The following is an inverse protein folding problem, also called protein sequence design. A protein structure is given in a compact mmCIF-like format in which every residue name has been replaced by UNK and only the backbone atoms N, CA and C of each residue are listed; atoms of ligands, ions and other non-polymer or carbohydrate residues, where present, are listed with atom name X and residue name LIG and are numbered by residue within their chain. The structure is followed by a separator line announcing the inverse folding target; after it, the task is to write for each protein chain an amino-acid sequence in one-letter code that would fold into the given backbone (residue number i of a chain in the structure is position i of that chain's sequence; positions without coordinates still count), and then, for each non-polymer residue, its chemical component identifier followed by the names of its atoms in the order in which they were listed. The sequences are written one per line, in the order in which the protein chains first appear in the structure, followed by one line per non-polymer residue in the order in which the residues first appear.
data_IF_632163532188
#
_entry.id   IF_632163532188
#
_cell.length_a   1.000
_cell.length_b   1.000
_cell.length_c   1.000
_cell.angle_alpha   90.00
_cell.angle_beta   90.00
_cell.angle_gamma   90.00
#
_symmetry.space_group_name_H-M   'P 1'
#
loop_
_entity.id
_entity.type
_entity.pdbx_description
1 polymer ?
#
# COMPACT_ATOMS: atom_id res chain seq x y z
N UNK A 1 0.68 -14.02 14.43
CA UNK A 1 1.02 -13.56 13.46
C UNK A 1 2.01 -12.44 13.07
N UNK A 2 1.28 -11.35 13.21
CA UNK A 2 2.51 -9.81 12.57
C UNK A 2 3.97 -10.28 13.23
N UNK A 3 4.06 -10.86 14.28
CA UNK A 3 5.56 -10.51 15.49
C UNK A 3 6.21 -11.73 14.21
N UNK A 4 5.62 -12.74 13.59
CA UNK A 4 6.84 -13.74 13.06
C UNK A 4 6.48 -14.20 11.66
N UNK A 5 5.24 -13.35 11.00
CA UNK A 5 4.98 -13.15 9.79
C UNK A 5 4.79 -11.95 8.70
N UNK A 6 5.02 -11.04 9.72
CA UNK A 6 4.60 -9.88 8.80
C UNK A 6 5.34 -9.23 8.25
N UNK A 7 5.42 -8.53 7.14
CA UNK A 7 5.80 -7.87 6.39
C UNK A 7 5.35 -6.23 6.58
N UNK A 8 6.53 -5.12 6.09
CA UNK A 8 6.19 -3.65 6.47
C UNK A 8 5.43 -3.18 5.77
N UNK A 9 4.58 -3.89 4.29
CA UNK A 9 3.24 -3.39 3.86
C UNK A 9 2.16 -3.88 4.77
N UNK A 10 2.18 -4.29 6.44
CA UNK A 10 0.97 -4.14 6.72
C UNK A 10 0.40 -5.76 6.69
N UNK A 11 0.80 -6.33 5.99
CA UNK A 11 0.28 -7.90 5.41
C UNK A 11 1.43 -8.91 6.37
N UNK A 12 0.87 -10.26 6.48
CA UNK A 12 1.98 -11.27 6.38
C UNK A 12 2.24 -12.34 5.08
N UNK A 13 3.46 -12.92 5.27
CA UNK A 13 3.87 -13.52 3.95
C UNK A 13 3.58 -14.62 4.09
N UNK A 14 2.68 -15.60 3.32
CA UNK A 14 2.39 -16.61 3.39
C UNK A 14 1.63 -16.58 1.45
N UNK A 15 1.84 -18.09 0.68
CA UNK A 15 1.89 -18.62 0.07
C UNK A 15 0.35 -19.76 0.07
N UNK A 16 -0.65 -19.35 0.77
CA UNK A 16 -1.53 -20.67 1.16
C UNK A 16 -1.44 -21.06 2.34
N UNK A 17 0.64 -20.84 2.88
CA UNK A 17 1.02 -21.42 3.83
C UNK A 17 1.41 -20.13 4.57
N UNK A 18 1.45 -20.16 6.24
CA UNK A 18 2.50 -18.58 6.95
C UNK A 18 3.77 -19.18 6.41
N UNK A 19 4.82 -18.00 6.22
CA UNK A 19 5.98 -17.94 5.18
C UNK A 19 6.70 -17.28 5.93
N UNK A 20 6.88 -17.39 7.68
CA UNK A 20 8.19 -16.35 8.14
C UNK A 20 8.11 -14.82 8.01
N UNK A 21 9.08 -14.02 8.39
CA UNK A 21 9.04 -12.74 8.19
C UNK A 21 10.25 -12.19 7.06
N UNK A 22 10.54 -13.46 5.97
CA UNK A 22 11.65 -13.02 5.44
C UNK A 22 11.23 -11.83 4.43
N UNK A 23 12.17 -10.98 3.81
CA UNK A 23 11.47 -9.82 3.28
C UNK A 23 11.45 -10.31 1.78
N UNK A 24 12.44 -11.66 1.50
CA UNK A 24 12.16 -12.68 -0.10
C UNK A 24 11.38 -13.41 0.11
N UNK A 25 9.99 -13.34 1.01
CA UNK A 25 9.56 -14.51 0.81
C UNK A 25 8.14 -13.63 0.23
N UNK A 26 7.01 -14.16 -0.39
CA UNK A 26 6.07 -13.78 -1.12
C UNK A 26 4.95 -13.44 0.05
N UNK A 27 3.64 -12.92 -0.74
CA UNK A 27 2.12 -13.12 0.07
C UNK A 27 1.33 -12.94 -0.72
N UNK A 28 0.56 -14.05 -1.03
CA UNK A 28 -0.39 -14.11 -2.05
C UNK A 28 -1.47 -12.64 -2.33
N UNK A 29 -1.81 -12.58 -3.16
CA UNK A 29 -2.93 -11.38 -3.37
C UNK A 29 -3.94 -11.34 -3.61
N UNK A 30 -4.43 -12.79 -3.43
CA UNK A 30 -6.26 -12.88 -2.96
C UNK A 30 -6.38 -12.85 -1.50
N UNK A 31 -5.38 -12.82 -0.72
CA UNK A 31 -4.95 -13.03 0.95
C UNK A 31 -5.19 -11.31 1.54
N UNK A 32 -4.23 -10.59 0.85
CA UNK A 32 -4.80 -8.56 0.84
C UNK A 32 -5.84 -8.30 0.45
N UNK A 33 -6.35 -8.68 -0.66
CA UNK A 33 -7.72 -8.73 -0.90
C UNK A 33 -8.78 -8.85 0.29
N UNK A 34 -9.00 -10.25 0.39
CA UNK A 34 -9.49 -10.35 1.74
C UNK A 34 -9.24 -10.11 3.19
N UNK A 35 -8.25 -9.87 3.29
CA UNK A 35 -8.04 -9.37 4.58
C UNK A 35 -8.18 -7.81 4.48
N UNK A 36 -8.40 -7.32 3.56
CA UNK A 36 -8.71 -6.00 3.44
C UNK A 36 -10.61 -5.98 3.77
N UNK A 37 -11.44 -6.82 3.32
CA UNK A 37 -12.96 -7.44 2.92
C UNK A 37 -13.44 -7.44 4.58
N UNK A 38 -12.14 -8.29 5.49
CA UNK A 38 -12.24 -8.90 6.73
C UNK A 38 -12.22 -7.30 7.04
N UNK A 39 -11.32 -6.98 7.42
CA UNK A 39 -11.48 -5.51 8.32
C UNK A 39 -12.20 -4.48 8.06
N UNK A 40 -13.12 -4.58 6.72
CA UNK A 40 -13.87 -3.57 6.87
C UNK A 40 -15.47 -4.16 7.41
N UNK A 41 -15.61 -5.39 7.62
CA UNK A 41 -16.53 -6.18 8.60
C UNK A 41 -16.24 -5.73 10.28
N UNK A 42 -14.91 -5.99 10.28
CA UNK A 42 -14.41 -5.79 11.53
C UNK A 42 -14.74 -4.69 11.77
N UNK A 43 -14.63 -3.22 10.89
CA UNK A 43 -14.98 -1.79 11.46
C UNK A 43 -16.69 -1.52 11.41
N UNK A 44 -17.51 -2.34 10.71
CA UNK A 44 -18.73 -2.28 10.81
C UNK A 44 -19.64 -3.03 12.34
N UNK A 45 -18.65 -3.94 12.76
CA UNK A 45 -19.09 -4.49 13.88
C UNK A 45 -18.46 -3.94 15.19
N UNK A 46 -17.03 -3.52 15.11
CA UNK A 46 -16.80 -3.43 16.59
C UNK A 46 -16.14 -1.78 16.66
N UNK A 47 -16.35 -0.69 15.33
CA UNK A 47 -16.21 0.24 15.25
C UNK A 47 -14.50 0.83 15.59
N UNK A 48 -14.12 -0.48 15.89
CA UNK A 48 -12.09 0.16 16.44
C UNK A 48 -11.50 0.51 15.42
N UNK A 49 -11.23 1.77 15.46
CA UNK A 49 -10.17 2.23 14.42
C UNK A 49 -8.91 1.88 14.29
N UNK A 50 -8.43 0.62 14.69
CA UNK A 50 -7.16 -0.07 14.33
C UNK A 50 -7.90 -0.78 13.34
N UNK A 51 -8.61 -1.31 12.99
CA UNK A 51 -9.33 -2.06 11.72
C UNK A 51 -8.91 -1.34 10.79
N UNK A 52 -9.17 0.31 10.34
CA UNK A 52 -9.31 1.16 9.42
C UNK A 52 -8.04 1.33 9.29
N UNK A 53 -6.99 1.66 10.63
CA UNK A 53 -5.24 1.34 9.75
C UNK A 53 -4.87 0.44 9.25
N UNK A 54 -5.20 -1.01 9.46
CA UNK A 54 -4.70 -1.66 8.70
C UNK A 54 -5.45 -1.87 7.14
N UNK A 55 -6.71 -1.30 7.08
CA UNK A 55 -7.33 -1.68 6.21
C UNK A 55 -6.52 -0.57 5.11
N UNK A 56 -6.34 0.77 5.16
CA UNK A 56 -5.75 1.32 4.36
C UNK A 56 -3.89 1.55 4.15
N UNK A 57 -3.24 1.14 5.04
CA UNK A 57 -2.33 0.57 4.95
C UNK A 57 -2.06 -0.94 3.68
N UNK A 58 -3.03 -1.85 3.98
CA UNK A 58 -3.07 -2.70 2.84
C UNK A 58 -3.60 -2.00 1.44
N UNK A 59 -4.53 -1.06 1.84
CA UNK A 59 -5.47 -0.65 0.08
C UNK A 59 -3.92 0.41 -0.76
N UNK A 60 -3.19 0.86 0.30
CA UNK A 60 -2.71 2.35 -0.59
C UNK A 60 -0.79 1.27 -0.49
N UNK A 61 -0.42 0.19 -0.34
CA UNK A 61 0.72 -0.34 -1.00
C UNK A 61 0.61 -1.66 -1.14
N UNK A 62 0.15 -2.95 -0.41
CA UNK A 62 0.24 -4.31 -0.40
C UNK A 62 -0.48 -4.40 -1.95
N UNK A 63 -1.95 -4.13 -1.66
CA UNK A 63 -3.01 -4.44 -3.20
C UNK A 63 -2.67 -3.40 -4.56
N UNK A 64 -1.71 -2.40 -4.15
CA UNK A 64 -1.55 -2.05 -5.98
C UNK A 64 -0.19 -2.42 -6.37
N UNK A 65 0.77 -2.59 -5.50
CA UNK A 65 1.85 -3.57 -5.78
C UNK A 65 2.11 -4.69 -6.02
N UNK A 66 1.30 -5.22 -6.45
CA UNK A 66 0.78 -6.48 -6.99
C UNK A 66 -0.02 -6.44 -7.99
N UNK A 67 -0.35 -5.41 -8.80
CA UNK A 67 -0.72 -5.09 -9.92
C UNK A 67 -0.43 -4.18 -11.17
N UNK A 68 -0.10 -4.41 -11.88
CA UNK A 68 0.64 -3.37 -13.20
C UNK A 68 -0.78 -1.90 -12.96
N UNK A 69 -0.12 -0.92 -12.93
CA UNK A 69 -0.79 0.71 -13.36
C UNK A 69 -1.85 0.71 -13.84
N UNK A 70 -2.41 -0.06 -14.54
CA UNK A 70 -3.14 -0.45 -15.59
C UNK A 70 -4.33 -1.69 -15.17
N UNK A 71 -3.89 -2.52 -13.94
CA UNK A 71 -4.31 -3.37 -13.57
C UNK A 71 -5.02 -4.32 -14.59
N UNK A 72 -4.12 -4.48 -16.02
CA UNK A 72 -4.69 -5.87 -17.00
C UNK A 72 -3.88 -7.06 -16.29
N UNK A 73 -2.16 -6.97 -15.35
CA UNK A 73 -2.12 -7.62 -15.32
C UNK A 73 -1.52 -7.92 -13.43
N UNK A 74 -1.39 -8.73 -12.83
CA UNK A 74 -1.52 -8.79 -11.33
C UNK A 74 -0.26 -9.60 -11.14
N UNK A 75 0.39 -10.29 -10.20
CA UNK A 75 1.39 -11.12 -9.54
C UNK A 75 0.59 -11.97 -8.32
N UNK A 76 0.91 -13.30 -8.45
CA UNK A 76 0.33 -14.21 -7.41
C UNK A 76 0.96 -14.03 -6.16
N UNK A 77 2.15 -14.25 -5.92
CA UNK A 77 2.90 -13.45 -4.48
C UNK A 77 4.07 -12.56 -4.68
N UNK A 78 3.91 -11.61 -4.43
CA UNK A 78 4.19 -10.23 -4.38
C UNK A 78 5.62 -10.41 -3.00
N UNK A 79 6.76 -9.98 -3.53
CA UNK A 79 8.15 -10.17 -2.36
C UNK A 79 8.35 -8.41 -1.68
N UNK A 80 8.49 -8.15 -0.65
CA UNK A 80 8.59 -7.04 -0.17
C UNK A 80 10.09 -6.45 -0.29
N UNK A 81 11.05 -7.66 -0.90
CA UNK A 81 12.24 -7.26 -1.75
C UNK A 81 12.20 -7.86 -2.78
N UNK A 82 12.01 -7.40 -4.00
CA UNK A 82 11.74 -8.05 -5.42
C UNK A 82 12.45 -7.29 -6.50
N UNK A 83 13.74 -7.89 -6.53
CA UNK A 83 14.67 -6.97 -7.72
C UNK A 83 14.44 -7.70 -8.99
N UNK A 84 14.08 -8.93 -9.07
CA UNK A 84 13.67 -9.57 -10.13
C UNK A 84 12.27 -10.08 -10.58
N UNK A 85 11.39 -9.84 -11.58
CA UNK A 85 10.48 -10.99 -11.21
C UNK A 85 10.59 -11.66 -12.63
N UNK A 86 10.77 -13.16 -12.81
CA UNK A 86 11.09 -14.01 -13.30
C UNK A 86 10.13 -15.39 -13.17
N UNK A 87 10.70 -16.41 -14.06
CA UNK A 87 10.51 -18.10 -14.08
C UNK A 87 11.75 -18.24 -12.91
N UNK A 88 11.22 -18.62 -11.41
CA UNK A 88 12.10 -19.18 -10.53
C UNK A 88 12.99 -20.54 -10.93
N UNK A 89 13.86 -20.78 -10.96
CA UNK A 89 13.78 -21.92 -10.85
C UNK A 89 13.70 -23.11 -10.42
N UNK A 90 13.13 -24.46 -10.93
CA UNK A 90 12.41 -25.58 -10.19
C UNK A 90 12.40 -25.89 -8.80
N UNK A 91 14.20 -25.90 -8.92
CA UNK A 91 14.78 -26.17 -7.81
C UNK A 91 15.16 -25.03 -6.59
N UNK A 92 14.56 -23.91 -6.82
CA UNK A 92 14.77 -22.37 -5.85
C UNK A 92 13.48 -21.76 -6.25
N UNK A 93 12.59 -22.07 -6.27
CA UNK A 93 11.42 -22.05 -5.77
C UNK A 93 11.16 -21.43 -4.32
N UNK A 94 11.00 -20.12 -3.76
CA UNK A 94 11.02 -19.80 -2.46
C UNK A 94 9.58 -19.80 -1.68
N UNK A 95 8.88 -20.07 -2.69
CA UNK A 95 6.87 -20.28 -2.10
C UNK A 95 7.48 -21.76 -1.53
N UNK A 96 6.43 -21.97 -0.51
CA UNK A 96 6.17 -22.95 0.10
C UNK A 96 5.11 -24.40 -0.53
N UNK A 97 4.49 -23.39 -1.24
CA UNK A 97 3.18 -24.23 -1.96
C UNK A 97 3.04 -23.95 -3.42
N UNK A 98 3.03 -22.41 -3.70
CA UNK A 98 3.20 -21.82 -5.41
C UNK A 98 4.20 -22.29 -5.82
N UNK A 99 3.84 -22.61 -7.57
CA UNK A 99 4.92 -22.55 -8.47
C UNK A 99 5.60 -21.31 -8.70
N UNK A 100 6.73 -21.88 -9.48
CA UNK A 100 7.59 -20.98 -10.16
C UNK A 100 6.97 -19.97 -10.86
N UNK A 101 5.55 -19.82 -11.54
CA UNK A 101 4.75 -18.77 -12.22
C UNK A 101 4.50 -17.82 -11.15
N UNK A 102 4.25 -18.39 -9.99
CA UNK A 102 3.20 -17.29 -9.39
C UNK A 102 4.40 -15.96 -8.86
N UNK A 103 5.68 -15.62 -9.15
CA UNK A 103 6.34 -14.69 -9.20
C UNK A 103 6.49 -13.71 -10.49
N UNK A 104 5.61 -14.01 -11.52
CA UNK A 104 5.38 -13.29 -12.82
C UNK A 104 4.22 -12.44 -13.08
N UNK A 105 3.96 -11.04 -13.58
CA UNK A 105 2.82 -10.46 -14.04
C UNK A 105 2.20 -10.96 -15.24
N UNK A 106 0.57 -11.56 -14.90
CA UNK A 106 0.26 -11.82 -15.81
C UNK A 106 -1.82 -11.96 -15.44
N UNK A 107 -2.51 -12.42 -16.87
CA UNK A 107 -3.52 -12.44 -16.49
C UNK A 107 -3.99 -13.46 -15.04
N UNK A 108 -3.58 -14.33 -15.00
CA UNK A 108 -3.25 -15.52 -14.40
C UNK A 108 -2.34 -16.28 -14.18
N UNK A 109 -1.19 -16.07 -13.46
CA UNK A 109 0.15 -16.66 -13.21
C UNK A 109 -0.08 -17.55 -12.17
N UNK A 110 0.32 -19.03 -12.27
CA UNK A 110 0.22 -19.74 -11.34
C UNK A 110 -1.70 -20.35 -11.08
N UNK A 111 -1.88 -19.45 -10.72
CA UNK A 111 -4.01 -19.76 -10.17
C UNK A 111 -4.87 -19.13 -10.61
N UNK A 112 -6.18 -19.00 -11.39
CA UNK A 112 -6.85 -17.89 -11.66
C UNK A 112 -7.69 -17.47 -10.47
N UNK A 113 -7.37 -17.73 -9.31
CA UNK A 113 -7.93 -17.33 -7.92
C UNK A 113 -8.37 -15.62 -8.20
N UNK A 114 -7.01 -15.14 -8.19
CA UNK A 114 -6.39 -13.88 -8.12
C UNK A 114 -6.89 -12.82 -9.14
N UNK A 115 -6.89 -13.72 -10.46
CA UNK A 115 -7.72 -13.16 -11.20
C UNK A 115 -9.21 -12.32 -11.30
N UNK A 116 -10.00 -13.21 -10.59
CA UNK A 116 -11.16 -13.23 -10.01
C UNK A 116 -11.77 -12.46 -9.07
N UNK A 117 -10.39 -12.32 -7.97
CA UNK A 117 -10.66 -11.83 -6.71
C UNK A 117 -10.13 -10.08 -6.75
N UNK A 118 -8.57 -10.22 -6.87
CA UNK A 118 -8.17 -8.77 -6.61
C UNK A 118 -9.16 -7.40 -7.09
N UNK A 119 -10.33 -7.73 -8.37
CA UNK A 119 -10.69 -6.73 -8.72
C UNK A 119 -12.15 -5.84 -8.01
N UNK A 120 -12.60 -7.01 -6.62
CA UNK A 120 -13.33 -6.70 -5.95
C UNK A 120 -12.49 -5.36 -4.79
N UNK A 121 -11.51 -5.79 -4.94
CA UNK A 121 -10.71 -4.60 -3.63
C UNK A 121 -11.36 -3.52 -3.09
N UNK A 122 -11.30 -2.79 -4.38
CA UNK A 122 -11.09 -1.07 -4.69
C UNK A 122 -12.54 -0.75 -4.72
N UNK A 123 -13.58 -1.80 -5.07
CA UNK A 123 -15.07 -1.46 -5.09
C UNK A 123 -15.60 -1.73 -3.32
N UNK A 124 -14.85 -2.63 -2.99
CA UNK A 124 -15.49 -3.09 -1.63
C UNK A 124 -14.61 -1.69 -0.33
N UNK A 125 -13.81 -1.25 -0.87
CA UNK A 125 -12.84 -0.71 0.24
C UNK A 125 -13.70 1.37 -0.63
N UNK A 126 -13.97 1.36 -1.19
CA UNK A 126 -15.53 2.56 -1.68
C UNK A 126 -16.36 2.36 -1.17
N UNK A 127 -16.83 1.27 -1.14
CA UNK A 127 -18.50 1.00 -0.42
C UNK A 127 -18.32 0.65 1.16
N UNK A 128 -17.00 0.89 1.56
CA UNK A 128 -16.73 0.69 3.10
C UNK A 128 -16.20 2.31 3.85
N UNK A 129 -16.13 3.22 2.75
CA UNK A 129 -15.55 4.29 3.11
C UNK A 129 -16.26 5.38 4.16
N UNK A 130 -17.87 4.92 3.83
CA UNK A 130 -19.03 5.66 5.03
C UNK A 130 -19.60 5.01 5.66
N UNK A 131 -19.84 4.80 7.12
CA UNK A 131 -20.46 3.68 7.51
C UNK A 131 -21.76 4.60 8.11
N UNK A 132 -23.20 3.90 8.41
CA UNK A 132 -24.07 4.57 9.16
C UNK A 132 -23.38 4.04 10.63
N UNK A 133 -23.70 4.73 11.42
CA UNK A 133 -23.77 4.71 12.81
C UNK A 133 -25.16 4.93 13.55
N UNK A 134 -25.07 3.89 14.96
CA UNK A 134 -26.36 4.53 15.66
C UNK A 134 -26.73 5.98 16.21
N UNK A 135 -26.08 7.46 15.88
CA UNK A 135 -26.25 8.60 16.04
C UNK A 135 -26.17 9.74 14.73
N UNK A 136 -25.65 8.50 13.52
CA UNK A 136 -25.17 9.39 12.61
C UNK A 136 -24.65 8.18 11.30
N UNK A 137 -23.19 9.11 11.32
CA UNK A 137 -22.02 8.78 10.25
C UNK A 137 -21.01 8.51 10.66
N UNK A 138 -20.08 7.69 10.10
CA UNK A 138 -18.52 7.60 10.50
C UNK A 138 -17.97 7.36 8.97
N UNK A 139 -16.79 8.38 9.26
CA UNK A 139 -15.75 8.12 7.80
C UNK A 139 -14.99 7.24 8.41
N UNK A 140 -15.07 5.76 7.80
CA UNK A 140 -14.12 4.71 8.53
C UNK A 140 -13.09 4.24 6.66
N UNK A 141 -12.58 4.66 6.38
CA UNK A 141 -11.87 5.27 5.40
C UNK A 141 -11.58 6.43 4.59
N UNK A 142 -10.40 6.76 4.06
CA UNK A 142 -10.31 7.94 3.38
C UNK A 142 -10.16 8.26 1.75
N UNK A 143 -11.42 8.14 1.36
CA UNK A 143 -11.28 8.28 -0.55
C UNK A 143 -12.47 9.00 -1.03
N UNK A 144 -12.06 9.40 -1.86
CA UNK A 144 -12.48 10.37 -2.86
C UNK A 144 -14.48 9.54 -2.85
N UNK A 145 -15.45 10.20 -2.28
CA UNK A 145 -16.56 9.45 -2.31
C UNK A 145 -17.38 10.29 -2.33
N UNK A 146 -18.89 10.10 -2.97
CA UNK A 146 -20.06 10.91 -2.29
C UNK A 146 -21.21 10.04 -2.10
N UNK A 147 -21.70 9.83 -1.00
CA UNK A 147 -22.83 9.07 -0.77
C UNK A 147 -24.26 9.94 -0.32
N UNK A 148 -25.02 9.50 -0.57
CA UNK A 148 -26.84 9.58 -0.79
C UNK A 148 -27.16 8.37 0.26
N UNK A 149 -27.92 8.83 2.22
CA UNK A 149 -27.95 8.08 2.58
C UNK A 149 -29.45 8.87 3.27
N UNK A 150 -29.98 7.93 4.21
CA UNK A 150 -31.47 8.38 5.18
C UNK A 150 -30.71 8.06 6.22
N UNK A 151 -31.18 9.24 6.89
CA UNK A 151 -30.83 9.35 8.71
C UNK A 151 -31.65 10.21 9.21
N UNK A 152 -32.91 9.31 10.36
CA UNK A 152 -34.06 9.94 10.92
C UNK A 152 -35.11 10.30 9.88
N UNK A 153 -35.35 9.99 8.71
CA UNK A 153 -36.54 10.25 7.56
C UNK A 153 -35.97 11.47 7.01
N UNK A 154 -34.63 11.83 6.82
CA UNK A 154 -34.21 12.88 6.28
C UNK A 154 -33.12 12.70 5.19
N UNK A 155 -33.15 12.77 4.05
CA UNK A 155 -31.74 13.16 3.15
C UNK A 155 -30.64 13.67 3.82
N UNK A 156 -29.75 12.68 3.46
CA UNK A 156 -27.78 13.40 3.81
C UNK A 156 -26.77 13.03 2.73
N UNK A 157 -26.51 14.05 1.61
CA UNK A 157 -25.17 13.53 1.25
C UNK A 157 -24.04 14.40 2.12
N UNK A 158 -23.27 13.06 1.67
CA UNK A 158 -21.35 13.12 2.20
C UNK A 158 -21.05 13.15 1.58
N UNK A 159 -19.94 14.23 1.08
CA UNK A 159 -19.06 14.21 -0.20
C UNK A 159 -17.34 14.55 -0.04
N UNK A 160 -16.77 13.32 -0.05
CA UNK A 160 -15.34 13.41 0.56
C UNK A 160 -14.29 13.53 -0.64
N UNK A 161 -13.98 14.29 -0.56
CA UNK A 161 -12.45 15.03 -1.32
C UNK A 161 -11.13 15.55 -0.84
N UNK A 162 -10.30 14.70 -1.79
CA UNK A 162 -9.29 14.29 -0.99
C UNK A 162 -8.27 13.75 -2.21
N UNK A 163 -6.70 13.79 -2.00
CA UNK A 163 -5.40 13.13 -2.95
C UNK A 163 -5.44 12.14 -1.64
N UNK A 164 -5.81 12.16 -0.46
CA UNK A 164 -4.66 11.34 0.56
C UNK A 164 -4.95 9.64 -0.83
N UNK A 165 -4.03 9.10 0.11
CA UNK A 165 -2.93 8.69 1.18
C UNK A 165 -1.73 10.18 0.59
N UNK A 166 -1.59 10.73 -0.74
CA UNK A 166 -0.52 11.55 -1.04
C UNK A 166 -0.25 12.93 -0.30
N UNK A 167 -2.08 13.00 -0.53
CA UNK A 167 -2.08 14.75 -0.23
C UNK A 167 -2.16 14.45 1.33
N UNK A 168 -2.68 15.73 2.12
CA UNK A 168 -1.96 15.89 3.58
C UNK A 168 -3.45 16.04 4.27
N UNK A 169 -4.83 15.43 3.93
CA UNK A 169 -5.97 15.61 4.60
C UNK A 169 -6.94 15.15 3.72
N UNK A 170 -8.31 15.79 3.88
CA UNK A 170 -9.71 15.67 2.90
C UNK A 170 -10.32 16.75 3.36
N UNK A 171 -11.30 17.02 2.51
CA UNK A 171 -12.61 18.04 2.90
C UNK A 171 -13.89 17.07 2.89
N UNK A 172 -14.51 17.41 3.47
CA UNK A 172 -16.19 16.48 3.85
C UNK A 172 -17.01 18.00 3.62
N UNK A 173 -17.73 17.76 2.73
CA UNK A 173 -18.94 17.80 2.61
C UNK A 173 -20.03 17.84 2.93
N UNK A 174 -20.97 18.13 3.89
CA UNK A 174 -22.34 17.46 4.49
C UNK A 174 -23.59 18.41 4.10
N UNK A 175 -24.41 17.30 3.12
CA UNK A 175 -26.10 18.58 2.58
C UNK A 175 -27.44 17.69 3.46
N UNK A 176 -27.96 18.41 4.14
CA UNK A 176 -29.07 17.92 4.74
C UNK A 176 -30.28 18.53 3.86
N UNK A 177 -31.53 17.87 3.92
CA UNK A 177 -32.74 18.14 3.16
C UNK A 177 -33.24 19.75 4.44
N UNK A 178 -33.16 19.34 5.82
CA UNK A 178 -33.51 20.06 6.43
C UNK A 178 -32.47 19.77 7.63
N UNK A 179 -32.85 20.83 8.79
CA UNK A 179 -32.34 20.77 10.06
C UNK A 179 -32.44 19.19 11.04
N UNK A 180 -30.99 19.16 11.48
CA UNK A 180 -31.33 17.60 11.54
C UNK A 180 -30.04 17.49 12.74
N UNK A 181 -30.14 16.57 13.75
CA UNK A 181 -29.56 16.48 14.70
C UNK A 181 -29.20 15.23 14.63
N UNK A 182 -27.43 15.40 13.84
CA UNK A 182 -26.49 13.96 13.86
C UNK A 182 -24.96 14.13 14.66
N UNK A 183 -24.39 12.72 14.53
CA UNK A 183 -23.37 12.87 14.64
C UNK A 183 -22.65 12.62 13.56
N UNK A 184 -21.50 13.38 13.12
CA UNK A 184 -20.62 12.53 12.25
C UNK A 184 -19.11 12.58 12.63
N UNK A 185 -18.53 11.02 12.31
CA UNK A 185 -16.92 10.64 13.03
C UNK A 185 -16.28 10.74 11.55
N UNK A 186 -15.42 11.66 11.91
CA UNK A 186 -13.98 11.75 11.31
C UNK A 186 -12.83 10.85 11.66
N UNK A 187 -12.53 10.50 10.28
CA UNK A 187 -11.51 9.57 10.75
C UNK A 187 -10.17 10.45 10.85
N UNK A 188 -9.56 10.04 11.64
CA UNK A 188 -7.96 10.44 12.29
C UNK A 188 -6.93 9.64 12.28
N UNK A 189 -6.48 9.38 11.08
CA UNK A 189 -5.73 8.07 11.30
C UNK A 189 -4.40 7.67 12.15
N UNK A 190 -4.25 6.41 12.89
CA UNK A 190 -3.39 6.52 13.73
C UNK A 190 -1.72 6.98 13.66
N UNK A 191 -1.57 6.96 12.57
CA UNK A 191 0.10 7.21 12.07
C UNK A 191 0.32 9.06 12.06
N UNK A 192 -0.43 9.76 11.70
CA UNK A 192 -0.61 11.29 11.95
C UNK A 192 0.23 11.69 13.08
N UNK A 193 1.20 12.97 13.12
CA UNK A 193 2.23 13.05 13.65
C UNK A 193 1.34 14.33 14.61
N UNK A 194 0.59 15.14 13.69
CA UNK A 194 -0.82 16.36 14.01
C UNK A 194 -1.95 15.94 13.21
N UNK A 195 -2.78 16.15 13.77
CA UNK A 195 -4.29 16.23 13.04
C UNK A 195 -5.10 17.86 13.10
N UNK A 196 -5.50 18.77 12.02
CA UNK A 196 -6.13 19.90 12.38
C UNK A 196 -7.74 19.29 11.46
N UNK A 197 -8.63 19.86 12.62
CA UNK A 197 -9.76 20.22 12.32
C UNK A 197 -10.96 21.78 12.18
N UNK A 198 -10.87 22.22 10.72
CA UNK A 198 -11.16 23.45 10.89
C UNK A 198 -9.91 24.30 10.96
N UNK A 199 -9.21 24.18 11.05
CA UNK A 199 -7.54 24.72 11.90
C UNK A 199 -7.42 24.84 13.24
N UNK A 200 -8.02 24.20 14.27
CA UNK A 200 -8.27 23.92 15.47
C UNK A 200 -7.06 22.35 15.61
N UNK A 201 -6.15 22.01 16.10
CA UNK A 201 -5.42 20.77 16.80
C UNK A 201 -5.88 20.06 17.25
N UNK A 202 -6.19 18.58 17.38
CA UNK A 202 -7.22 17.59 17.51
C UNK A 202 -5.89 16.67 18.37
N UNK A 203 -6.37 16.27 19.58
CA UNK A 203 -5.43 15.31 20.26
C UNK A 203 -6.01 14.31 19.86
N UNK A 204 -7.16 13.64 19.15
CA UNK A 204 -8.10 12.46 18.97
C UNK A 204 -7.61 11.55 17.77
N UNK A 205 -7.05 10.60 17.97
CA UNK A 205 -6.65 9.28 16.79
C UNK A 205 -7.24 8.01 16.94
N UNK A 206 -7.54 7.83 15.98
CA UNK A 206 -8.55 7.09 15.15
C UNK A 206 -9.80 7.59 15.02
N UNK A 207 -10.48 8.09 15.44
CA UNK A 207 -11.27 9.45 15.15
C UNK A 207 -12.10 10.50 16.18
N UNK A 208 -12.70 11.49 15.10
CA UNK A 208 -13.28 12.41 15.91
C UNK A 208 -14.77 12.75 15.71
N UNK A 209 -15.87 12.27 16.96
CA UNK A 209 -16.85 12.50 16.90
C UNK A 209 -17.77 14.02 16.87
N UNK A 210 -17.81 14.77 15.68
CA UNK A 210 -18.58 15.88 16.13
C UNK A 210 -20.50 15.42 16.04
N UNK A 211 -21.06 16.52 17.12
CA UNK A 211 -22.40 16.30 17.48
C UNK A 211 -23.09 17.90 16.82
N UNK A 212 -24.21 17.74 16.40
CA UNK A 212 -25.10 18.87 16.61
C UNK A 212 -25.85 18.80 15.27
N UNK A 213 -26.37 19.94 15.51
CA UNK A 213 -28.42 20.36 14.56
C UNK A 213 -27.09 20.51 13.32
N UNK A 214 -27.11 19.87 12.12
CA UNK A 214 -26.73 19.70 10.96
C UNK A 214 -28.03 20.71 9.78
N UNK A 215 -27.59 21.97 9.27
CA UNK A 215 -28.74 22.75 8.59
C UNK A 215 -27.62 23.19 7.33
N UNK A 216 -28.14 23.15 6.34
CA UNK A 216 -28.00 23.22 4.91
C UNK A 216 -26.61 22.52 4.43
N UNK A 217 -25.65 23.01 3.69
CA UNK A 217 -24.69 22.60 3.35
C UNK A 217 -23.49 23.21 4.40
N UNK A 218 -22.57 22.15 5.34
CA UNK A 218 -21.52 22.70 5.73
C UNK A 218 -20.54 21.90 5.38
N UNK A 219 -19.14 22.41 5.46
CA UNK A 219 -18.02 22.13 4.73
C UNK A 219 -17.27 22.02 6.23
N UNK A 220 -15.99 21.29 6.06
CA UNK A 220 -14.94 20.43 7.06
C UNK A 220 -14.23 20.45 6.36
N UNK A 221 -12.94 20.90 6.74
CA UNK A 221 -11.15 20.53 6.40
C UNK A 221 -10.51 19.85 7.57
N UNK A 222 -10.13 18.60 7.10
CA UNK A 222 -9.21 17.75 8.09
C UNK A 222 -7.56 17.67 7.66
N UNK A 223 -6.88 18.07 8.06
CA UNK A 223 -5.31 18.73 8.08
C UNK A 223 -4.61 17.69 8.31
N UNK A 224 -3.23 16.79 8.22
CA UNK A 224 -2.64 16.15 8.61
C UNK A 224 -0.85 16.15 8.86
N UNK A 225 -0.44 16.57 9.43
CA UNK A 225 0.56 16.71 9.72
C UNK A 225 2.14 15.21 9.37
N UNK A 226 2.30 14.47 9.11
CA UNK A 226 3.54 13.46 8.87
C UNK A 226 4.61 13.78 9.28
N UNK A 227 5.47 12.57 9.85
CA UNK A 227 6.90 12.07 10.22
C UNK A 227 7.19 10.93 9.10
N UNK A 228 8.64 11.15 8.63
CA UNK A 228 9.15 10.26 7.92
C UNK A 228 9.75 9.19 9.03
N UNK A 229 9.42 8.25 9.34
CA UNK A 229 9.97 7.22 10.18
C UNK A 229 10.94 5.86 9.30
N UNK A 230 12.02 5.57 10.13
CA UNK A 230 13.02 4.29 9.89
C UNK A 230 12.57 3.14 10.70
N UNK A 231 11.71 2.84 10.63
CA UNK A 231 11.09 1.47 11.14
C UNK A 231 11.76 -0.17 10.95
N UNK A 232 12.41 -0.33 12.47
CA UNK A 232 13.22 -1.34 12.46
C UNK A 232 12.43 -2.94 11.87
N UNK A 233 13.21 -3.07 11.29
CA UNK A 233 12.62 -4.87 10.59
C UNK A 233 13.84 -6.25 10.84
N UNK A 234 12.87 -7.07 11.14
CA UNK A 234 13.75 -8.37 11.51
C UNK A 234 14.92 -7.93 10.40
N UNK A 235 16.05 -9.18 10.91
CA UNK A 235 17.34 -9.27 9.93
C UNK A 235 17.96 -7.99 10.03
N UNK A 236 18.29 -7.13 11.13
CA UNK A 236 18.44 -5.35 11.27
C UNK A 236 18.34 -4.68 9.94
N UNK A 237 17.67 -4.95 8.94
CA UNK A 237 16.71 -4.32 8.43
C UNK A 237 15.52 -3.30 8.81
N UNK A 238 15.76 -2.06 7.89
CA UNK A 238 14.97 -1.04 8.40
C UNK A 238 14.33 -0.31 6.80
N UNK A 239 13.02 -0.18 7.03
CA UNK A 239 11.66 0.58 6.21
C UNK A 239 11.48 1.86 6.50
N UNK A 240 11.09 2.07 5.00
CA UNK A 240 10.69 3.87 5.06
C UNK A 240 9.34 4.16 5.29
N UNK A 241 8.87 4.76 6.33
CA UNK A 241 7.28 4.62 6.21
C UNK A 241 6.67 6.35 6.32
N UNK A 242 6.28 7.38 5.75
CA UNK A 242 5.61 7.88 6.11
C UNK A 242 3.79 8.82 6.01
N UNK A 243 3.08 8.20 7.10
CA UNK A 243 2.00 8.35 6.84
C UNK A 243 1.18 6.77 6.84
N UNK A 244 0.37 6.52 5.96
CA UNK A 244 -0.07 4.98 5.37
C UNK A 244 1.07 4.49 4.40
N UNK A 245 1.61 5.63 4.13
CA UNK A 245 2.79 4.97 2.83
C UNK A 245 3.98 4.21 3.17
N UNK A 246 4.21 3.26 2.88
CA UNK A 246 5.95 2.50 2.88
C UNK A 246 6.48 2.82 1.44
N UNK A 247 7.62 3.08 1.56
CA UNK A 247 8.53 3.66 0.65
C UNK A 247 9.26 2.58 0.45
N UNK A 248 9.51 2.23 -1.13
CA UNK A 248 10.58 1.52 -1.61
C UNK A 248 11.67 1.98 -2.33
N UNK A 249 12.88 1.50 -2.76
CA UNK A 249 13.73 2.26 -3.27
C UNK A 249 13.31 1.99 -4.78
N UNK A 250 13.63 2.69 -5.93
CA UNK A 250 13.13 3.09 -7.39
C UNK A 250 13.78 2.30 -7.71
N UNK A 251 13.66 1.10 -8.69
CA UNK A 251 14.24 0.25 -9.70
C UNK A 251 13.96 0.24 -10.81
N UNK A 252 14.89 1.15 -11.96
CA UNK A 252 14.53 0.95 -13.38
C UNK A 252 14.15 -0.06 -13.78
N UNK A 253 13.11 -0.24 -15.02
CA UNK A 253 12.19 -1.76 -15.08
C UNK A 253 12.84 -1.90 -16.75
N UNK A 254 12.81 -3.58 -16.97
CA UNK A 254 13.21 -3.40 -18.26
C UNK A 254 11.70 -4.97 -17.97
N UNK A 255 10.65 -4.57 -18.68
CA UNK A 255 9.79 -5.81 -19.47
C UNK A 255 10.06 -6.80 -20.40
N UNK A 256 10.03 -7.82 -20.55
CA UNK A 256 9.82 -8.64 -21.47
C UNK A 256 8.27 -9.62 -21.49
N UNK A 257 7.57 -9.28 -22.67
CA UNK A 257 6.45 -9.63 -22.80
C UNK A 257 6.67 -11.22 -23.20
N UNK A 258 5.54 -12.15 -23.13
CA UNK A 258 5.43 -13.17 -23.37
C UNK A 258 4.31 -13.66 -23.94
N UNK A 259 3.93 -13.75 -24.97
CA UNK A 259 2.27 -14.45 -25.98
C UNK A 259 2.51 -15.43 -26.16
N UNK A 260 1.28 -16.68 -25.35
CA UNK A 260 1.23 -17.71 -25.29
C UNK A 260 -0.26 -18.07 -25.72
N UNK A 261 -0.45 -19.38 -26.04
CA UNK A 261 -1.82 -19.54 -25.68
C UNK A 261 -1.76 -21.28 -24.77
N UNK A 262 -2.22 -21.28 -24.22
CA UNK A 262 -2.75 -22.06 -22.64
C UNK A 262 -4.13 -22.60 -22.14
N UNK A 263 -4.62 -23.59 -22.62
CA UNK A 263 -5.85 -23.92 -22.21
C UNK A 263 -7.07 -23.54 -22.87
N UNK A 264 -6.78 -23.41 -24.38
CA UNK A 264 -7.43 -22.72 -25.35
C UNK A 264 -7.70 -21.11 -24.66
N UNK A 265 -7.13 -20.30 -24.24
CA UNK A 265 -7.27 -19.21 -24.04
C UNK A 265 -5.86 -18.60 -24.22
N UNK A 266 -6.03 -17.67 -25.57
CA UNK A 266 -4.72 -16.72 -26.05
C UNK A 266 -4.72 -15.64 -25.18
N UNK A 267 -3.52 -15.51 -24.84
CA UNK A 267 -2.90 -14.83 -23.96
C UNK A 267 -1.70 -13.80 -24.73
N UNK A 268 -2.30 -12.39 -24.92
CA UNK A 268 -1.14 -11.58 -25.49
C UNK A 268 -1.39 -9.92 -24.49
N UNK A 269 -0.75 -8.80 -25.54
CA UNK A 269 -0.96 -7.44 -24.57
C UNK A 269 -2.33 -7.08 -24.76
N UNK A 270 -2.75 -6.67 -23.78
CA UNK A 270 -2.07 -6.39 -22.59
C UNK A 270 -2.02 -7.70 -21.55
N UNK A 271 -2.70 -8.49 -21.50
CA UNK A 271 -2.36 -9.44 -20.66
C UNK A 271 -1.69 -10.80 -20.69
N UNK A 272 -1.00 -10.63 -21.21
CA UNK A 272 0.40 -11.77 -21.70
C UNK A 272 0.64 -11.77 -19.83
N UNK A 273 1.94 -13.28 -19.98
CA UNK A 273 2.69 -12.74 -19.24
C UNK A 273 4.00 -11.88 -19.47
N UNK A 274 4.57 -11.21 -18.14
CA UNK A 274 5.85 -10.75 -17.95
C UNK A 274 7.10 -10.59 -17.33
N UNK A 275 8.10 -10.88 -17.98
CA UNK A 275 8.96 -10.66 -16.71
C UNK A 275 9.70 -9.54 -16.94
N UNK A 276 10.20 -9.32 -15.81
CA UNK A 276 10.55 -7.95 -14.91
C UNK A 276 12.44 -8.08 -14.45
N UNK A 277 12.71 -7.15 -15.21
CA UNK A 277 14.42 -7.40 -14.85
C UNK A 277 14.64 -6.03 -14.86
N UNK A 278 15.91 -6.05 -13.17
CA UNK A 278 16.37 -4.52 -12.99
C UNK A 278 17.27 -3.62 -14.43
N UNK A 279 17.20 -2.79 -14.78
CA UNK A 279 17.76 -1.36 -15.39
C UNK A 279 18.51 -0.65 -14.70
N UNK A 280 18.37 -0.77 -13.01
CA UNK A 280 19.06 -0.23 -12.47
C UNK A 280 19.90 -0.79 -11.06
N UNK A 281 21.18 -0.54 -10.49
CA UNK A 281 21.89 -1.07 -9.21
C UNK A 281 20.21 -0.76 -8.13
N UNK A 282 20.56 -1.82 -7.09
CA UNK A 282 19.52 -1.71 -6.04
C UNK A 282 20.28 -2.56 -4.78
N UNK A 283 21.16 -3.38 -4.76
CA UNK A 283 22.11 -2.95 -4.00
C UNK A 283 22.97 -2.20 -2.85
N UNK A 284 22.08 -1.41 -2.27
CA UNK A 284 22.39 -0.72 -1.67
C UNK A 284 22.03 -0.51 0.05
N UNK A 285 22.83 0.12 0.82
CA UNK A 285 22.53 0.19 2.24
C UNK A 285 21.76 1.63 2.76
N UNK A 286 21.59 1.85 3.49
CA UNK A 286 21.26 3.47 4.45
C UNK A 286 22.08 3.97 4.67
N UNK A 287 23.17 5.19 4.03
CA UNK A 287 23.96 5.98 4.37
C UNK A 287 23.89 6.83 6.15
N UNK A 288 22.47 6.97 6.30
CA UNK A 288 21.79 7.57 6.92
C UNK A 288 20.20 8.54 7.44
N UNK A 289 20.04 8.42 7.80
CA UNK A 289 18.30 8.91 8.61
C UNK A 289 17.98 9.97 7.89
N UNK A 290 18.70 10.85 7.11
CA UNK A 290 18.72 12.14 6.91
C UNK A 290 17.73 12.01 5.43
N UNK A 291 16.21 12.55 4.87
CA UNK A 291 15.87 12.23 3.80
C UNK A 291 14.92 13.90 3.57
N UNK A 292 14.71 13.62 2.38
CA UNK A 292 13.98 14.98 1.90
C UNK A 292 13.16 14.24 1.00
N UNK A 293 11.23 14.75 1.27
CA UNK A 293 9.99 14.65 1.01
C UNK A 293 10.24 15.27 -0.47
N UNK A 294 9.76 14.75 -1.54
CA UNK A 294 9.53 15.64 -2.82
C UNK A 294 8.11 15.46 -3.33
N UNK A 295 6.78 16.36 -3.64
CA UNK A 295 5.85 16.18 -3.90
C UNK A 295 6.03 16.24 -5.06
N UNK A 296 4.72 15.44 -5.84
CA UNK A 296 4.48 15.15 -7.28
C UNK A 296 3.10 15.61 -7.86
N UNK A 297 2.82 14.93 -9.29
CA UNK A 297 1.55 15.51 -9.64
C UNK A 297 0.74 13.60 -9.41
N UNK A 298 -0.69 13.66 -9.36
CA UNK A 298 -1.51 12.80 -9.71
C UNK A 298 -1.83 12.13 -11.14
N UNK A 299 -1.27 11.54 -11.47
CA UNK A 299 -1.32 11.27 -12.77
C UNK A 299 -2.72 10.07 -13.04
N UNK A 300 -2.82 9.79 -14.62
CA UNK A 300 -4.06 8.69 -14.78
C UNK A 300 -4.30 7.53 -13.81
N UNK A 301 -2.91 6.78 -13.82
CA UNK A 301 -2.26 5.87 -13.23
C UNK A 301 -1.95 6.25 -11.78
N UNK A 302 -3.12 6.26 -10.79
CA UNK A 302 -2.45 6.41 -9.74
C UNK A 302 -1.53 6.05 -8.99
N UNK A 303 -0.64 4.93 -9.01
CA UNK A 303 -0.37 3.65 -8.33
C UNK A 303 1.11 3.40 -9.34
N UNK A 304 1.37 4.70 -10.72
CA UNK A 304 2.11 4.15 -11.22
C UNK A 304 3.85 4.88 -10.34
N UNK A 305 5.09 3.95 -11.23
CA UNK A 305 6.55 4.07 -11.28
C UNK A 305 6.54 5.60 -11.99
N UNK A 306 6.42 5.78 -13.06
CA UNK A 306 6.79 6.76 -13.76
C UNK A 306 6.28 8.07 -13.86
N UNK A 307 4.88 8.29 -12.55
CA UNK A 307 4.79 9.67 -12.00
C UNK A 307 4.55 9.35 -10.66
N UNK A 308 5.24 9.09 -9.89
CA UNK A 308 4.87 8.30 -8.33
C UNK A 308 4.09 9.95 -7.70
N UNK A 309 3.27 10.26 -7.08
CA UNK A 309 2.78 11.28 -6.61
C UNK A 309 3.32 12.08 -5.17
N UNK A 310 4.01 11.27 -5.07
CA UNK A 310 5.30 11.69 -3.68
C UNK A 310 5.79 10.77 -4.25
N UNK A 311 7.64 11.12 -3.37
CA UNK A 311 8.81 10.41 -3.64
C UNK A 311 9.47 10.72 -1.98
N UNK A 312 10.60 9.69 -1.72
CA UNK A 312 11.44 10.52 -0.63
C UNK A 312 13.23 10.35 -1.14
N UNK A 313 13.86 11.27 -1.35
CA UNK A 313 15.36 11.06 -1.62
C UNK A 313 16.22 11.06 -0.43
N UNK A 314 16.64 9.87 -0.28
CA UNK A 314 17.33 8.99 1.05
C UNK A 314 18.97 8.89 0.39
N UNK A 315 19.76 9.20 1.55
CA UNK A 315 21.35 9.06 1.55
C UNK A 315 21.73 7.57 1.28
N UNK A 316 22.04 6.72 0.42
CA UNK A 316 22.50 5.06 0.47
C UNK A 316 23.77 5.21 -0.26
N UNK A 317 24.42 4.39 -0.23
CA UNK A 317 25.57 3.92 -0.49
C UNK A 317 25.83 2.25 -0.86
N UNK A 318 26.95 1.90 -2.02
CA UNK A 318 26.06 0.89 -2.44
C UNK A 318 26.64 -0.42 -2.04
N UNK A 319 26.03 -1.51 -1.34
CA UNK A 319 26.87 -2.54 -0.44
C UNK A 319 27.03 -4.28 -1.48
N UNK A 320 27.62 -5.23 -0.70
CA UNK A 320 27.61 -6.44 -1.57
C UNK A 320 26.31 -6.88 -0.67
N UNK A 321 25.41 -7.30 -1.62
CA UNK A 321 24.29 -7.55 -1.39
C UNK A 321 24.12 -9.25 -1.92
N UNK A 322 24.46 -9.59 -2.80
CA UNK A 322 24.22 -11.16 -2.97
C UNK A 322 22.52 -11.51 -3.95
N UNK A 323 22.58 -11.86 -5.08
CA UNK A 323 21.82 -12.38 -6.03
C UNK A 323 22.04 -13.57 -6.75
N UNK A 324 21.02 -14.49 -6.54
CA UNK A 324 20.69 -15.66 -6.55
C UNK A 324 19.51 -16.27 -7.14
N UNK A 325 19.22 -16.65 -8.67
CA UNK A 325 18.18 -17.55 -8.74
C UNK A 325 17.13 -16.12 -8.97
N UNK A 326 17.07 -15.36 -9.60
CA UNK A 326 16.48 -14.05 -9.71
C UNK A 326 15.71 -13.52 -8.13
N UNK A 327 16.22 -13.75 -7.59
CA UNK A 327 16.36 -12.77 -6.14
C UNK A 327 17.49 -12.44 -5.26
N UNK A 328 17.12 -11.40 -4.79
CA UNK A 328 18.16 -11.18 -3.76
C UNK A 328 18.14 -11.77 -2.51
N UNK A 329 19.26 -11.93 -1.92
CA UNK A 329 19.50 -12.68 -0.52
C UNK A 329 18.69 -11.32 0.55
N UNK A 330 18.19 -12.80 1.62
CA UNK A 330 17.61 -11.96 2.58
C UNK A 330 18.10 -11.23 3.33
N UNK A 331 19.65 -11.13 3.47
CA UNK A 331 20.08 -10.28 3.64
C UNK A 331 21.12 -10.04 3.42
N UNK A 332 22.03 -8.88 3.19
CA UNK A 332 23.14 -8.34 2.42
C UNK A 332 24.70 -9.61 2.41
N UNK A 333 25.33 -9.94 2.20
CA UNK A 333 26.53 -10.11 2.16
C UNK A 333 27.85 -9.49 3.52
N UNK A 334 27.81 -8.24 3.01
CA UNK A 334 28.28 -7.26 3.64
C UNK A 334 27.51 -5.91 3.85
N UNK A 335 27.56 -5.20 4.80
CA UNK A 335 26.72 -3.70 4.83
C UNK A 335 28.46 -3.08 4.77
N UNK A 336 29.65 -3.19 4.79
CA UNK A 336 31.03 -2.74 4.04
C UNK A 336 29.85 -1.56 3.04
N UNK A 337 30.91 -0.29 2.88
CA UNK A 337 30.36 0.57 1.84
C UNK A 337 31.71 0.70 0.59
N UNK A 338 30.84 -0.10 -0.55
CA UNK A 338 31.66 -0.43 -1.93
C UNK A 338 31.42 0.80 -2.49
N UNK A 339 31.25 1.75 -1.83
CA UNK A 339 30.91 3.34 -3.29
C UNK A 339 31.01 5.05 -2.67
N UNK A 340 30.69 5.87 -3.16
CA UNK A 340 30.14 7.26 -2.14
C UNK A 340 28.77 7.13 -2.22
N UNK A 341 28.42 7.87 -0.55
CA UNK A 341 27.12 8.18 -0.75
C UNK A 341 26.75 8.71 -1.50
N UNK A 342 25.39 8.11 -2.21
CA UNK A 342 24.83 9.22 -3.27
C UNK A 342 23.11 8.92 -3.10
N UNK A 343 22.56 10.01 -3.86
CA UNK A 343 20.95 10.15 -3.03
C UNK A 343 20.26 9.60 -4.19
N UNK A 344 19.41 8.57 -3.92
CA UNK A 344 18.06 7.91 -4.81
C UNK A 344 17.06 8.13 -4.44
N UNK A 345 15.85 7.63 -5.09
CA UNK A 345 14.18 8.02 -5.03
C UNK A 345 13.83 6.77 -4.69
N UNK A 346 13.18 6.98 -3.55
CA UNK A 346 12.42 5.92 -3.10
C UNK A 346 10.61 6.48 -2.77
N UNK A 347 9.92 5.52 -3.88
CA UNK A 347 8.77 5.93 -3.90
C UNK A 347 7.74 5.08 -3.39
N UNK A 348 6.34 5.01 -3.40
CA UNK A 348 5.93 4.65 -2.26
C UNK A 348 5.39 2.73 -2.84
N UNK A 349 5.21 1.97 -1.83
CA UNK A 349 5.67 0.18 -1.86
C UNK A 349 4.64 0.17 -3.32
N UNK A 350 2.85 1.24 -3.22
CA UNK A 350 2.32 0.23 -4.18
C UNK A 350 2.37 0.67 -5.71
N UNK A 351 3.31 1.93 -5.62
CA UNK A 351 3.80 2.20 -7.24
C UNK A 351 4.76 1.44 -7.46
N UNK A 352 5.28 0.21 -6.89
CA UNK A 352 6.14 -0.48 -7.59
C UNK A 352 6.26 -1.86 -8.50
N UNK A 353 6.82 -1.80 -9.12
CA UNK A 353 7.14 -3.46 -9.82
C UNK A 353 8.31 -4.04 -9.18
N UNK A 354 9.28 -3.69 -9.59
CA UNK A 354 10.36 -4.28 -8.70
C UNK A 354 10.82 -2.86 -7.36
N UNK A 355 11.13 -3.81 -6.34
CA UNK A 355 11.39 -3.16 -5.12
C UNK A 355 12.94 -3.92 -4.52
N UNK A 356 13.34 -2.56 -3.73
CA UNK A 356 14.07 -2.48 -2.25
C UNK A 356 13.17 -2.41 -1.26
N UNK A 357 12.92 -2.96 -0.29
CA UNK A 357 12.09 -1.93 0.87
C UNK A 357 12.59 -2.12 2.05
N UNK A 358 12.63 -3.30 2.66
CA UNK A 358 13.93 -3.16 3.76
C UNK A 358 15.48 -3.55 3.28
N UNK A 359 16.31 -2.58 4.09
CA UNK A 359 17.27 -2.05 3.52
C UNK A 359 17.97 -2.01 5.31
N UNK A 360 19.32 -2.65 5.23
CA UNK A 360 20.48 -2.39 6.08
C UNK A 360 20.93 -1.22 6.77
N UNK A 361 21.28 -0.50 7.68
CA UNK A 361 21.71 0.61 7.99
C UNK A 361 23.66 0.10 8.23
N UNK A 362 23.96 1.17 7.00
CA UNK A 362 25.59 0.82 6.95
C UNK A 362 26.41 0.99 7.83
N UNK A 363 26.29 2.62 8.78
CA UNK A 363 27.01 3.02 9.86
C UNK A 363 25.65 2.74 10.97
N UNK A 364 25.29 1.92 11.85
CA UNK A 364 24.33 1.54 13.16
C UNK A 364 25.87 1.88 14.31
N UNK A 365 26.15 3.06 15.08
CA UNK A 365 26.65 2.56 15.91
C UNK A 365 25.32 2.11 17.17
#
# INVERSE_FOLDING_TARGET
MFRDHGMAAGHFTGDECLSGNSPVQGSELCSVVEAMYSYENLISITGDPYWSDLLEKLAFNALPAATSADMWTHQYDQMTNQVEVSYLPEDHVVFRTNSRESHLFGLEPNFGCCTANFNQGWPKFALSTVMKSETGFAITAIAPVTVNAMHNGVKVRIQIETDYPFGNGYRVSVITEKPLEMSLELRIPSVVKKAYVDGNETQCRGGLKLNGVWEKAKQIYVEFEYETKFVKRPNELFCIERGMLLYSLFIDEKWVAHEYQRDGVERKYPYCDYEIFAGSKWNYGFANRKVEVVEGTIGDYVFSNECPPIQILANVVEIDWGFEHGICLKQPKSRSPIGSVIKKRFIPYGCTDLRITELPMVNEE
#
